data_IF_081364837636
#
_entry.id   IF_081364837636
#
_cell.length_a   1.000
_cell.length_b   1.000
_cell.length_c   1.000
_cell.angle_alpha   90.00
_cell.angle_beta   90.00
_cell.angle_gamma   90.00
#
_symmetry.space_group_name_H-M   'P 1'
#
loop_
_entity.id
_entity.type
_entity.pdbx_description
1 polymer ?
#
# COMPACT_ATOMS: atom_id res chain seq x y z
N UNK A 1 45.69 -80.65 -16.85
CA UNK A 1 44.21 -81.03 -16.08
C UNK A 1 43.42 -79.99 -16.14
N UNK A 2 42.80 -79.94 -17.20
CA UNK A 2 41.47 -79.10 -17.47
C UNK A 2 40.41 -78.54 -16.31
N UNK A 3 39.73 -77.95 -15.61
CA UNK A 3 39.18 -76.53 -16.14
C UNK A 3 38.12 -75.98 -15.01
N UNK A 4 38.14 -75.07 -14.56
CA UNK A 4 36.59 -74.10 -14.46
C UNK A 4 36.81 -72.73 -14.17
N UNK A 5 36.65 -71.71 -14.78
CA UNK A 5 36.02 -70.10 -14.55
C UNK A 5 34.34 -70.76 -14.08
N UNK A 6 34.06 -70.09 -13.20
CA UNK A 6 32.43 -69.00 -12.97
C UNK A 6 32.98 -67.65 -13.44
N UNK A 7 32.13 -67.41 -13.97
CA UNK A 7 31.74 -65.77 -14.08
C UNK A 7 30.78 -65.47 -12.50
N UNK A 8 30.73 -64.47 -11.73
CA UNK A 8 29.93 -63.58 -11.10
C UNK A 8 29.88 -62.20 -11.59
N UNK A 9 28.79 -61.54 -11.64
CA UNK A 9 28.32 -60.33 -11.98
C UNK A 9 28.30 -59.08 -10.79
N UNK A 10 28.59 -58.40 -11.24
CA UNK A 10 27.73 -57.00 -10.30
C UNK A 10 28.30 -56.78 -8.94
N UNK A 11 28.31 -55.57 -8.71
CA UNK A 11 27.23 -54.11 -8.88
C UNK A 11 28.21 -52.40 -9.23
N UNK A 12 28.14 -51.72 -9.94
CA UNK A 12 28.41 -50.52 -9.42
C UNK A 12 27.53 -50.13 -8.67
N UNK A 13 27.59 -49.38 -7.92
CA UNK A 13 27.00 -48.46 -7.08
C UNK A 13 27.64 -47.05 -7.38
N UNK A 14 26.91 -46.70 -8.14
CA UNK A 14 26.75 -45.03 -8.48
C UNK A 14 26.24 -44.23 -7.55
N UNK A 15 26.88 -43.88 -6.32
CA UNK A 15 26.20 -42.95 -5.42
C UNK A 15 25.84 -41.80 -6.09
N UNK A 16 24.39 -41.51 -6.04
CA UNK A 16 23.72 -40.00 -6.23
C UNK A 16 23.48 -39.70 -5.47
N UNK A 17 24.29 -38.36 -4.94
CA UNK A 17 24.16 -37.40 -4.14
C UNK A 17 23.15 -36.26 -4.20
N UNK A 18 21.86 -36.71 -3.45
CA UNK A 18 20.54 -35.49 -3.61
C UNK A 18 21.21 -34.17 -2.72
N UNK A 19 21.90 -33.23 -3.57
CA UNK A 19 21.81 -31.85 -3.26
C UNK A 19 20.46 -31.50 -3.16
N UNK A 20 20.10 -31.65 -2.11
CA UNK A 20 18.69 -30.49 -1.77
C UNK A 20 19.56 -29.17 -1.76
N UNK A 21 19.83 -28.70 -3.16
CA UNK A 21 19.69 -26.73 -2.59
C UNK A 21 18.35 -26.22 -2.48
N UNK A 22 18.14 -25.70 -1.31
CA UNK A 22 17.13 -25.04 -0.59
C UNK A 22 17.20 -23.82 -1.52
N UNK A 23 15.82 -23.76 -2.38
CA UNK A 23 15.86 -22.32 -2.76
C UNK A 23 15.18 -21.31 -1.85
N UNK A 24 16.00 -20.55 -1.40
CA UNK A 24 15.05 -19.30 -0.52
C UNK A 24 14.14 -18.82 -1.67
N UNK A 25 12.62 -19.32 -0.92
CA UNK A 25 11.43 -18.75 -0.92
C UNK A 25 11.08 -17.82 -0.85
N UNK A 26 11.22 -16.34 -1.29
CA UNK A 26 10.66 -14.81 -0.91
C UNK A 26 9.60 -14.95 -0.89
N UNK A 27 8.51 -15.73 -0.02
CA UNK A 27 7.36 -15.36 -0.16
C UNK A 27 7.52 -13.65 0.69
N UNK A 28 6.68 -12.68 -0.36
CA UNK A 28 6.16 -11.23 0.00
C UNK A 28 4.73 -11.82 0.50
N UNK A 29 4.74 -11.39 1.82
CA UNK A 29 4.06 -11.90 2.99
C UNK A 29 2.78 -11.20 2.26
N UNK A 30 3.14 -10.00 2.25
CA UNK A 30 1.89 -9.12 1.84
C UNK A 30 1.86 -8.87 0.01
N UNK A 31 1.25 -9.09 -1.06
CA UNK A 31 1.14 -8.31 -1.91
C UNK A 31 0.51 -7.23 -2.29
N UNK A 32 1.04 -6.31 -2.96
CA UNK A 32 0.64 -4.98 -3.09
C UNK A 32 0.71 -4.65 -4.48
N UNK A 33 -0.10 -4.08 -5.19
CA UNK A 33 -0.86 -3.39 -6.19
C UNK A 33 -1.12 -1.80 -5.98
N UNK A 34 -0.81 -0.90 -7.05
CA UNK A 34 -1.20 0.36 -6.91
C UNK A 34 -1.47 0.78 -8.15
N UNK A 35 -2.86 1.15 -8.86
CA UNK A 35 -3.27 1.82 -9.47
C UNK A 35 -4.04 2.97 -9.57
N UNK A 36 -4.47 3.80 -10.54
CA UNK A 36 -5.26 5.19 -10.31
C UNK A 36 -6.12 5.04 -12.00
N UNK A 37 -7.62 5.49 -11.94
CA UNK A 37 -8.46 5.59 -12.55
C UNK A 37 -8.86 7.25 -12.82
N UNK A 38 -8.71 8.19 -13.67
CA UNK A 38 -9.70 9.29 -13.55
C UNK A 38 -10.99 9.33 -13.59
N UNK A 39 -11.41 10.24 -12.60
CA UNK A 39 -13.12 10.15 -12.54
C UNK A 39 -13.84 11.25 -13.44
N UNK A 40 -14.76 10.96 -13.94
CA UNK A 40 -15.36 11.74 -14.96
C UNK A 40 -17.22 11.42 -14.88
N UNK A 41 -17.97 12.69 -15.20
CA UNK A 41 -19.32 12.38 -15.40
C UNK A 41 -19.78 11.85 -16.85
N UNK A 42 -20.59 11.08 -16.57
CA UNK A 42 -21.50 10.44 -17.62
C UNK A 42 -22.69 11.34 -18.24
N UNK A 43 -22.92 10.98 -19.45
CA UNK A 43 -23.88 11.25 -20.10
C UNK A 43 -25.65 11.17 -19.03
N UNK A 44 -25.32 10.61 -18.11
CA UNK A 44 -26.71 10.24 -17.29
C UNK A 44 -26.30 10.93 -15.69
N UNK A 45 -25.52 11.70 -15.26
CA UNK A 45 -25.17 12.37 -14.49
C UNK A 45 -23.83 11.67 -13.44
N UNK A 46 -23.60 10.43 -13.81
CA UNK A 46 -23.43 9.64 -12.57
C UNK A 46 -21.81 9.75 -12.76
N UNK A 47 -20.85 9.46 -12.03
CA UNK A 47 -19.29 9.34 -11.73
C UNK A 47 -19.26 8.77 -12.04
N UNK A 48 -18.13 8.10 -13.32
CA UNK A 48 -17.77 6.92 -14.10
C UNK A 48 -15.99 7.23 -13.62
N UNK A 49 -15.54 5.90 -13.57
CA UNK A 49 -13.36 5.51 -13.30
C UNK A 49 -13.10 5.39 -14.89
N UNK A 50 -12.48 6.40 -15.41
CA UNK A 50 -11.95 5.96 -16.65
C UNK A 50 -10.73 6.00 -16.26
N UNK A 51 -9.47 4.97 -17.21
CA UNK A 51 -8.12 4.55 -17.39
C UNK A 51 -7.77 5.83 -18.36
N UNK A 52 -6.89 6.27 -18.21
CA UNK A 52 -6.72 7.59 -19.13
C UNK A 52 -4.35 7.73 -18.25
N UNK A 53 -3.96 7.73 -19.30
CA UNK A 53 -2.70 8.33 -18.98
C UNK A 53 -2.50 9.77 -18.96
N UNK A 54 -3.21 10.83 -18.35
CA UNK A 54 -2.95 12.35 -18.91
C UNK A 54 -4.02 12.86 -17.88
N UNK A 55 -3.80 13.74 -17.21
CA UNK A 55 -5.11 14.45 -16.38
C UNK A 55 -4.62 15.98 -16.73
N UNK A 56 -5.78 16.79 -16.45
CA UNK A 56 -5.72 18.26 -16.31
C UNK A 56 -6.71 18.70 -14.73
N UNK A 57 -5.97 20.57 -14.74
CA UNK A 57 -6.34 20.75 -14.08
C UNK A 57 -7.92 20.67 -13.66
N UNK A 58 -8.36 20.57 -12.01
CA UNK A 58 -9.44 20.40 -11.83
C UNK A 58 -10.38 19.30 -11.49
N UNK A 59 -9.38 18.26 -12.72
CA UNK A 59 -9.70 16.73 -12.27
C UNK A 59 -9.58 16.19 -10.99
N UNK A 60 -10.63 14.84 -10.58
CA UNK A 60 -10.51 14.22 -9.74
C UNK A 60 -9.37 13.01 -10.24
N UNK A 61 -8.24 12.43 -9.68
CA UNK A 61 -8.09 11.24 -9.65
C UNK A 61 -8.58 10.33 -8.67
N UNK A 62 -8.90 8.66 -9.21
CA UNK A 62 -8.93 7.88 -7.64
C UNK A 62 -7.66 7.01 -7.61
N UNK A 63 -7.26 7.08 -6.55
CA UNK A 63 -6.00 5.83 -6.24
C UNK A 63 -6.74 4.59 -5.66
N UNK A 64 -6.40 3.45 -6.38
CA UNK A 64 -6.03 2.31 -5.61
C UNK A 64 -5.41 1.32 -5.19
N UNK A 65 -5.79 1.16 -4.13
CA UNK A 65 -4.37 0.24 -3.08
C UNK A 65 -5.14 -0.95 -2.83
N UNK A 66 -4.75 -2.11 -3.50
CA UNK A 66 -5.14 -3.65 -3.28
C UNK A 66 -4.24 -4.57 -2.63
N UNK A 67 -4.42 -4.81 -1.71
CA UNK A 67 -3.19 -5.94 -0.84
C UNK A 67 -3.90 -7.07 -0.47
N UNK A 68 -3.26 -8.37 -0.84
CA UNK A 68 -3.38 -9.68 -0.73
C UNK A 68 -2.24 -10.42 0.38
N UNK A 69 -3.17 -10.85 1.91
CA UNK A 69 -2.24 -11.79 2.47
C UNK A 69 -1.75 -13.42 2.09
N UNK A 70 -0.52 -13.30 1.38
CA UNK A 70 -0.10 -14.47 0.58
C UNK A 70 0.48 -15.38 1.39
N UNK A 71 0.21 -15.40 3.13
CA UNK A 71 0.88 -16.25 3.86
C UNK A 71 -0.06 -17.56 4.58
N UNK A 72 -0.68 -17.98 5.33
CA UNK A 72 -0.63 -19.45 5.26
C UNK A 72 -1.70 -19.04 7.08
N UNK A 73 -1.17 -17.77 7.67
CA UNK A 73 -1.83 -17.24 8.81
C UNK A 73 -2.26 -15.77 8.90
N UNK A 74 -3.28 -15.81 9.58
CA UNK A 74 -3.86 -14.32 9.89
C UNK A 74 -2.77 -13.13 10.49
N UNK A 75 -2.31 -12.08 9.26
CA UNK A 75 -1.95 -10.90 9.69
C UNK A 75 -2.59 -9.96 10.21
N UNK A 76 -2.00 -9.27 11.25
CA UNK A 76 -2.46 -8.38 11.89
C UNK A 76 -1.15 -7.18 12.12
N UNK A 77 -1.57 -5.83 12.14
CA UNK A 77 -0.81 -4.47 12.39
C UNK A 77 -0.69 -4.09 11.11
N UNK A 78 -1.82 -4.07 10.33
CA UNK A 78 -1.17 -3.71 9.05
C UNK A 78 -1.52 -2.32 8.48
N UNK A 79 -0.40 -1.67 8.33
CA UNK A 79 -0.60 -0.28 7.89
C UNK A 79 -0.52 -0.20 6.54
N UNK A 80 -1.34 0.54 5.89
CA UNK A 80 -1.40 0.83 4.37
C UNK A 80 -0.88 2.35 4.02
N UNK A 81 -0.03 2.89 3.54
CA UNK A 81 0.58 4.22 3.21
C UNK A 81 0.64 4.18 1.97
N UNK A 82 0.47 5.74 1.62
CA UNK A 82 0.42 6.26 0.35
C UNK A 82 0.26 7.74 0.45
N UNK A 83 1.40 8.08 -0.76
CA UNK A 83 1.46 9.83 -0.73
C UNK A 83 0.66 10.38 -1.51
N UNK A 84 0.25 11.93 -1.34
CA UNK A 84 -0.47 12.73 -1.92
C UNK A 84 0.81 13.36 -3.02
N UNK A 85 0.79 13.27 -4.49
CA UNK A 85 1.94 13.56 -5.26
C UNK A 85 1.81 14.82 -5.46
N UNK A 86 2.60 15.44 -6.11
CA UNK A 86 3.02 17.15 -5.96
C UNK A 86 2.13 17.45 -6.99
N UNK A 87 1.82 19.03 -6.97
CA UNK A 87 0.92 19.27 -8.37
C UNK A 87 -1.40 18.70 -7.72
N UNK A 88 -1.29 18.12 -6.73
CA UNK A 88 -2.31 17.67 -6.19
C UNK A 88 -2.87 17.47 -4.88
N UNK A 89 -4.16 18.19 -4.78
CA UNK A 89 -4.45 18.49 -3.02
C UNK A 89 -5.71 17.18 -2.67
N UNK A 90 -5.34 16.80 -1.75
CA UNK A 90 -6.30 15.74 -0.50
C UNK A 90 -7.76 15.71 -1.14
N UNK A 91 -8.97 14.76 -1.78
CA UNK A 91 -10.11 15.35 -1.49
C UNK A 91 -11.03 14.56 -0.20
N UNK A 92 -10.65 15.58 1.19
CA UNK A 92 -11.03 14.70 2.09
C UNK A 92 -12.43 14.08 1.86
N UNK A 93 -12.79 12.66 2.61
CA UNK A 93 -13.72 12.48 2.23
C UNK A 93 -14.11 11.51 1.11
N UNK A 94 -13.04 11.54 0.39
CA UNK A 94 -13.02 11.03 -0.65
C UNK A 94 -12.37 9.45 -0.87
N UNK A 95 -11.52 8.86 0.42
CA UNK A 95 -11.06 8.12 0.98
C UNK A 95 -12.00 6.83 1.05
N UNK A 96 -11.86 5.26 0.88
CA UNK A 96 -12.59 4.20 1.38
C UNK A 96 -11.77 3.21 2.03
N UNK A 97 -12.18 2.56 2.89
CA UNK A 97 -11.16 1.32 2.95
C UNK A 97 -12.51 -0.10 2.86
N UNK A 98 -11.96 -1.47 2.56
CA UNK A 98 -13.15 -2.84 2.77
C UNK A 98 -12.27 -3.38 4.17
N UNK A 99 -11.73 -2.98 4.62
CA UNK A 99 -11.10 -3.45 6.29
C UNK A 99 -11.46 -2.40 7.14
N UNK A 100 -12.09 -2.61 8.51
CA UNK A 100 -11.99 -1.75 9.47
C UNK A 100 -10.86 -0.95 9.76
N UNK A 101 -10.38 -0.11 9.54
CA UNK A 101 -9.07 0.53 9.72
C UNK A 101 -9.35 2.47 10.32
N UNK A 102 -8.70 3.25 10.64
CA UNK A 102 -8.32 3.92 11.27
C UNK A 102 -8.03 4.84 10.46
N UNK A 103 -8.52 6.00 9.62
CA UNK A 103 -7.85 6.96 8.85
C UNK A 103 -7.13 7.73 9.23
N UNK A 104 -5.77 8.25 8.58
CA UNK A 104 -5.07 9.63 8.87
C UNK A 104 -4.52 10.02 7.76
N UNK A 105 -4.07 11.10 8.19
CA UNK A 105 -3.46 11.84 7.07
C UNK A 105 -1.80 12.41 7.57
N UNK A 106 -0.81 13.15 7.18
CA UNK A 106 0.37 13.24 7.42
C UNK A 106 0.46 14.60 7.31
N UNK A 107 0.92 15.24 7.47
CA UNK A 107 1.18 17.26 7.60
C UNK A 107 2.30 17.52 8.61
N UNK A 108 2.74 18.56 7.85
CA UNK A 108 3.20 19.69 9.32
C UNK A 108 2.44 20.20 10.14
N UNK A 109 2.22 19.65 11.33
CA UNK A 109 0.86 20.18 12.62
C UNK A 109 1.61 21.15 13.24
N UNK A 110 2.45 21.03 13.70
CA UNK A 110 3.51 21.94 14.94
C UNK A 110 4.80 22.30 14.04
N UNK A 111 4.93 23.93 14.07
CA UNK A 111 6.31 24.46 13.52
C UNK A 111 7.72 24.20 14.16
N UNK A 112 6.98 23.77 15.66
CA UNK A 112 7.80 24.06 16.93
C UNK A 112 8.78 22.45 16.97
N UNK A 113 8.21 21.65 16.01
CA UNK A 113 8.31 20.05 16.34
C UNK A 113 9.04 19.74 14.44
N UNK A 114 10.06 18.69 14.94
CA UNK A 114 10.73 18.83 13.28
C UNK A 114 9.84 17.25 12.87
N UNK A 115 9.39 17.52 11.67
CA UNK A 115 9.40 16.82 10.69
C UNK A 115 7.66 16.79 10.41
N UNK A 116 7.33 15.80 9.35
CA UNK A 116 5.48 15.59 9.43
C UNK A 116 5.00 14.58 10.58
N UNK A 117 3.67 14.95 11.37
CA UNK A 117 3.00 14.28 11.91
C UNK A 117 1.89 13.32 11.17
N UNK A 118 1.31 12.83 12.16
CA UNK A 118 -0.17 12.11 11.90
C UNK A 118 -0.98 12.18 13.16
N UNK A 119 -2.17 12.95 11.83
CA UNK A 119 -3.66 12.79 12.79
C UNK A 119 -4.94 12.29 11.85
N UNK A 120 -5.46 11.94 12.79
CA UNK A 120 -7.50 11.76 12.14
C UNK A 120 -7.45 13.22 11.58
N UNK A 121 -9.03 13.00 11.08
CA UNK A 121 -9.52 13.88 10.86
C UNK A 121 -10.91 14.59 11.68
N UNK A 122 -11.06 15.69 11.40
CA UNK A 122 -10.52 16.68 11.13
C UNK A 122 -9.12 17.38 11.90
N UNK A 123 -8.35 17.48 11.56
CA UNK A 123 -7.31 18.07 11.73
C UNK A 123 -7.05 19.37 11.60
N UNK A 124 -6.08 19.73 12.90
CA UNK A 124 -5.39 21.42 13.18
C UNK A 124 -4.36 21.37 13.34
N UNK A 125 -3.36 22.64 12.29
CA UNK A 125 -2.40 22.81 12.61
C UNK A 125 -2.32 23.41 12.75
N UNK A 126 -0.70 23.93 13.81
CA UNK A 126 -0.44 25.42 14.67
C UNK A 126 0.47 25.93 13.06
N UNK A 127 0.58 27.36 13.29
CA UNK A 127 0.83 28.23 12.35
C UNK A 127 1.90 29.18 13.30
N UNK A 128 3.00 30.07 13.14
CA UNK A 128 3.16 30.79 13.41
C UNK A 128 2.71 32.35 13.15
N UNK A 129 2.45 33.30 13.32
CA UNK A 129 2.46 34.66 13.52
C UNK A 129 3.43 35.75 13.39
N UNK A 130 3.07 36.77 12.86
CA UNK A 130 4.00 38.16 12.30
C UNK A 130 4.87 37.84 13.46
N UNK A 131 4.36 37.83 15.17
CA UNK A 131 4.68 38.30 16.11
C UNK A 131 5.76 37.05 16.76
N UNK A 132 5.82 35.53 16.04
CA UNK A 132 6.42 34.55 16.37
C UNK A 132 5.22 34.26 17.31
N UNK A 133 4.10 34.22 17.49
CA UNK A 133 3.00 33.56 18.48
C UNK A 133 2.37 32.21 17.50
N UNK A 134 2.66 31.32 18.22
CA UNK A 134 1.39 29.88 17.53
C UNK A 134 0.42 30.21 17.78
N UNK A 135 -0.66 30.24 16.70
CA UNK A 135 -2.30 30.06 16.36
C UNK A 135 -2.40 29.00 15.81
N UNK A 136 -3.53 28.33 16.14
CA UNK A 136 -4.09 26.83 15.70
C UNK A 136 -5.08 26.71 14.54
N UNK A 137 -5.29 26.31 13.09
CA UNK A 137 -5.86 26.76 12.34
C UNK A 137 -6.79 24.96 11.59
N UNK A 138 -7.51 24.90 11.42
CA UNK A 138 -7.62 24.05 9.98
C UNK A 138 -6.55 23.44 9.47
N UNK A 139 -6.50 22.19 8.96
CA UNK A 139 -5.23 21.79 8.35
C UNK A 139 -5.72 22.20 6.89
N UNK A 140 -5.21 22.53 6.48
CA UNK A 140 -5.66 22.77 4.54
C UNK A 140 -5.24 21.62 3.82
N UNK A 141 -6.31 21.29 3.09
CA UNK A 141 -5.73 20.15 2.39
C UNK A 141 -4.35 19.97 1.09
N UNK A 142 -4.50 21.10 0.54
CA UNK A 142 -2.90 21.25 0.04
C UNK A 142 -1.92 20.79 0.98
N UNK A 143 -1.85 20.76 2.28
CA UNK A 143 -0.57 20.57 2.70
C UNK A 143 -0.67 19.15 3.50
N UNK A 144 -1.57 18.48 3.07
CA UNK A 144 -1.21 16.86 3.42
C UNK A 144 0.03 16.18 2.47
N UNK A 145 0.48 15.59 2.87
CA UNK A 145 1.51 14.68 2.33
C UNK A 145 1.47 13.53 1.64
N UNK A 146 0.63 12.62 3.17
CA UNK A 146 0.58 11.55 2.93
C UNK A 146 -0.67 11.22 3.57
N UNK A 147 -1.04 10.04 3.23
CA UNK A 147 -2.38 8.67 3.93
C UNK A 147 -1.92 7.61 4.38
N UNK A 148 -2.60 7.37 5.34
CA UNK A 148 -2.55 5.84 5.84
C UNK A 148 -3.91 5.20 6.42
N UNK A 149 -3.69 3.93 6.42
CA UNK A 149 -4.72 3.33 6.63
C UNK A 149 -4.70 2.30 7.99
N UNK A 150 -4.48 2.48 9.75
CA UNK A 150 -3.78 1.30 10.03
C UNK A 150 -5.70 0.35 10.52
N UNK A 151 -5.04 -0.42 10.25
CA UNK A 151 -6.57 -1.74 10.12
C UNK A 151 -6.62 -2.59 12.01
N UNK A 152 -7.35 -2.10 11.85
CA UNK A 152 -7.96 -2.84 13.28
C UNK A 152 -8.27 -4.19 13.48
N UNK A 153 -8.90 -4.64 12.42
CA UNK A 153 -8.92 -6.04 12.14
C UNK A 153 -7.98 -7.15 11.38
N UNK A 154 -7.56 -8.26 11.76
CA UNK A 154 -6.89 -9.07 11.09
C UNK A 154 -7.16 -9.42 9.84
N UNK A 155 -6.27 -9.51 8.81
CA UNK A 155 -6.39 -9.74 7.20
C UNK A 155 -6.31 -11.47 6.70
N UNK A 156 -7.11 -12.03 6.91
CA UNK A 156 -7.24 -13.54 6.72
C UNK A 156 -6.26 -14.38 5.66
N UNK A 157 -5.67 -15.16 5.40
CA UNK A 157 -4.94 -15.82 4.91
C UNK A 157 -5.58 -15.97 3.49
N UNK A 158 -4.81 -15.37 2.38
CA UNK A 158 -5.52 -15.11 0.96
C UNK A 158 -6.85 -14.38 0.76
N UNK A 159 -6.92 -13.84 1.72
CA UNK A 159 -7.69 -12.87 2.06
C UNK A 159 -7.52 -10.74 1.34
N UNK A 160 -8.41 -10.00 0.82
CA UNK A 160 -7.76 -8.93 -0.13
C UNK A 160 -8.30 -7.98 0.86
N UNK A 161 -7.15 -6.74 0.88
CA UNK A 161 -8.25 -5.71 1.52
C UNK A 161 -7.88 -4.23 0.60
N UNK A 162 -9.16 -3.62 -0.01
CA UNK A 162 -8.87 -2.19 -1.12
C UNK A 162 -8.72 -0.89 -0.19
N UNK A 163 -8.01 -0.22 -0.19
CA UNK A 163 -8.10 1.10 -0.21
C UNK A 163 -8.13 1.78 -1.31
N UNK A 164 -8.88 3.02 -0.89
CA UNK A 164 -8.53 4.40 -1.99
C UNK A 164 -8.88 5.77 -1.35
N UNK A 165 -8.19 6.58 -2.15
CA UNK A 165 -7.93 7.75 -1.92
C UNK A 165 -8.50 8.51 -3.31
N UNK A 166 -8.56 9.66 -3.09
CA UNK A 166 -8.97 10.72 -4.32
C UNK A 166 -8.22 12.18 -3.57
N UNK A 167 -8.04 12.34 -4.96
CA UNK A 167 -7.16 13.65 -5.14
C UNK A 167 -7.61 14.73 -5.80
N UNK A 168 -7.78 16.06 -6.26
CA UNK A 168 -7.94 16.77 -7.06
C UNK A 168 -6.53 17.39 -7.64
N UNK A 169 -6.69 17.52 -9.18
CA UNK A 169 -5.89 18.38 -9.69
C UNK A 169 -5.15 19.80 -9.54
N UNK A 170 -4.69 20.58 -9.19
CA UNK A 170 -4.45 21.94 -9.20
C UNK A 170 -4.84 23.09 -10.01
#
# INVERSE_FOLDING_TARGET
>A
MFVQIPRTSRAVLAGVALSLVGLPAFAEALSSTFSFLVVETGDDGQEQLVERGTVRPGEVIHYQLRHENMTEAAMGGIVIAAPVPEGVSLQIGGETTSVPAVFEVQAELDPEQDGLEWSTLPAMRKVADADGTLREEPLPQEAVAAVRWVFSELLEPGASALNTYRVRVD
#
